data_IF_479293210386
#
_entry.id   IF_479293210386
#
_cell.length_a   1.000
_cell.length_b   1.000
_cell.length_c   1.000
_cell.angle_alpha   90.00
_cell.angle_beta   90.00
_cell.angle_gamma   90.00
#
_symmetry.space_group_name_H-M   'P 1'
#
loop_
_entity.id
_entity.type
_entity.pdbx_description
1 polymer ?
#
# COMPACT_ATOMS: atom_id res chain seq x y z
N UNK A 1 -12.25 -8.23 -12.86
CA UNK A 1 -12.94 -6.75 -13.11
C UNK A 1 -11.62 -6.28 -12.16
N UNK A 2 -11.62 -5.28 -12.26
CA UNK A 2 -9.96 -4.36 -11.58
C UNK A 2 -10.58 -2.76 -10.74
N UNK A 3 -11.67 -3.09 -10.26
CA UNK A 3 -12.52 -1.54 -9.89
C UNK A 3 -12.32 -0.60 -8.78
N UNK A 4 -11.45 -1.68 -8.02
CA UNK A 4 -10.68 -0.80 -6.26
C UNK A 4 -11.56 -0.72 -5.17
N UNK A 5 -12.49 -0.92 -4.87
CA UNK A 5 -13.60 -1.09 -4.38
C UNK A 5 -13.31 -1.41 -3.15
N UNK A 6 -12.60 -2.97 -3.16
CA UNK A 6 -12.63 -3.58 -2.24
C UNK A 6 -11.24 -3.15 -1.18
N UNK A 7 -9.99 -1.97 -2.30
CA UNK A 7 -9.19 -1.24 -1.86
C UNK A 7 -9.99 -0.20 -0.76
N UNK A 8 -10.81 0.50 -1.47
CA UNK A 8 -11.52 1.62 -0.81
C UNK A 8 -12.07 1.29 0.53
N UNK A 9 -12.89 0.26 0.39
CA UNK A 9 -14.14 -0.52 1.49
C UNK A 9 -13.10 -1.12 2.73
N UNK A 10 -11.53 -1.38 2.37
CA UNK A 10 -10.90 -1.78 3.92
C UNK A 10 -10.67 -0.35 5.23
N UNK A 11 -11.21 -0.27 5.77
CA UNK A 11 -10.78 0.22 7.11
C UNK A 11 -9.36 0.24 7.82
N UNK A 12 -8.50 -0.63 7.20
CA UNK A 12 -7.17 -1.35 7.35
C UNK A 12 -6.00 -1.03 6.56
N UNK A 13 -6.67 -0.51 5.43
CA UNK A 13 -5.93 -0.54 4.45
C UNK A 13 -5.05 -1.81 4.09
N UNK A 14 -5.58 -2.98 4.01
CA UNK A 14 -4.50 -4.13 4.18
C UNK A 14 -4.40 -4.68 2.67
N UNK A 15 -5.08 -3.94 1.68
CA UNK A 15 -5.21 -4.39 0.01
C UNK A 15 -5.03 -3.17 -0.28
N UNK A 16 -4.14 -3.41 -1.46
CA UNK A 16 -3.70 -1.88 -2.07
C UNK A 16 -4.04 -2.94 -3.93
N UNK A 17 -4.65 -1.76 -4.87
CA UNK A 17 -4.20 -2.36 -6.45
C UNK A 17 -2.36 -1.82 -6.55
N UNK A 18 -1.80 -2.94 -7.08
CA UNK A 18 -0.56 -3.25 -7.46
C UNK A 18 -0.25 -2.28 -8.91
N UNK A 19 0.74 -2.00 -9.21
CA UNK A 19 1.30 -1.48 -10.46
C UNK A 19 2.07 -2.19 -11.54
N UNK A 20 1.64 -3.60 -11.42
CA UNK A 20 1.32 -4.78 -12.22
C UNK A 20 0.16 -4.96 -13.30
N UNK A 21 0.49 -4.78 -15.05
CA UNK A 21 -0.63 -5.59 -15.51
C UNK A 21 -0.56 -6.68 -16.23
N UNK A 22 0.81 -6.78 -16.49
CA UNK A 22 1.40 -8.09 -16.97
C UNK A 22 1.04 -9.19 -16.57
N UNK A 23 -0.04 -9.70 -15.91
CA UNK A 23 -0.41 -11.08 -15.50
C UNK A 23 -1.35 -12.40 -15.98
N UNK A 24 -1.00 -12.29 -17.15
CA UNK A 24 -1.96 -12.84 -18.33
C UNK A 24 -1.19 -14.65 -18.11
N UNK A 25 -2.17 -15.73 -17.79
CA UNK A 25 -1.23 -16.94 -17.44
C UNK A 25 -2.31 -17.93 -18.76
N UNK A 26 -1.32 -19.06 -18.91
CA UNK A 26 -2.17 -20.11 -20.14
C UNK A 26 -3.36 -20.73 -19.59
N UNK A 27 -3.28 -21.04 -18.04
CA UNK A 27 -4.10 -21.81 -17.82
C UNK A 27 -5.11 -20.76 -17.15
N UNK A 28 -6.83 -21.20 -16.75
CA UNK A 28 -7.35 -20.29 -15.64
C UNK A 28 -7.23 -20.96 -14.15
N UNK A 29 -6.70 -21.61 -13.89
CA UNK A 29 -6.28 -22.13 -12.58
C UNK A 29 -5.52 -21.46 -12.33
N UNK A 30 -4.03 -20.95 -13.31
CA UNK A 30 -2.85 -20.48 -12.48
C UNK A 30 -3.54 -18.72 -12.61
N UNK A 31 -4.89 -18.41 -13.06
CA UNK A 31 -5.31 -17.19 -12.57
C UNK A 31 -5.78 -16.89 -11.38
N UNK A 32 -5.77 -17.92 -10.11
CA UNK A 32 -6.15 -17.93 -9.25
C UNK A 32 -5.22 -17.69 -7.98
N UNK A 33 -5.00 -16.45 -7.60
CA UNK A 33 -4.72 -15.56 -6.59
C UNK A 33 -4.84 -16.33 -5.09
N UNK A 34 -3.49 -17.07 -4.39
CA UNK A 34 -3.95 -17.07 -3.36
C UNK A 34 -3.28 -16.43 -2.14
N UNK A 35 -4.17 -16.22 -0.77
CA UNK A 35 -3.79 -15.54 0.13
C UNK A 35 -1.89 -15.60 0.50
N UNK A 36 -1.32 -16.72 0.67
CA UNK A 36 0.06 -16.53 0.49
C UNK A 36 0.52 -16.15 -0.73
N UNK A 37 0.10 -16.14 -2.07
CA UNK A 37 1.01 -15.13 -3.06
C UNK A 37 0.90 -13.62 -2.77
N UNK A 38 -0.34 -13.51 -2.06
CA UNK A 38 -0.68 -11.87 -1.99
C UNK A 38 0.36 -11.18 -0.63
N UNK A 39 0.83 -12.52 -0.03
CA UNK A 39 1.46 -12.14 1.46
C UNK A 39 3.27 -11.98 1.03
N UNK A 40 3.34 -12.61 -0.18
CA UNK A 40 4.61 -12.56 -0.24
C UNK A 40 5.85 -12.51 -1.56
N UNK A 41 4.05 -11.45 -2.18
CA UNK A 41 4.30 -10.58 -3.18
C UNK A 41 5.08 -9.21 -2.88
N UNK A 42 5.50 -8.68 -3.44
CA UNK A 42 6.57 -7.15 -3.06
C UNK A 42 5.50 -6.44 -3.57
N UNK A 43 5.17 -5.70 -2.55
CA UNK A 43 4.78 -4.36 -2.04
C UNK A 43 4.65 -3.12 -2.51
N UNK A 44 4.86 -3.25 -4.30
CA UNK A 44 4.44 -1.99 -5.39
C UNK A 44 3.28 -1.65 -5.44
N UNK A 45 2.76 -0.72 -4.08
CA UNK A 45 1.28 0.20 -4.74
C UNK A 45 1.32 1.12 -5.55
N UNK A 46 0.10 1.20 -5.99
CA UNK A 46 -0.11 2.49 -7.48
C UNK A 46 -1.02 3.29 -6.61
N UNK A 47 -0.72 4.43 -6.61
CA UNK A 47 -1.05 5.80 -6.74
C UNK A 47 -2.79 5.71 -6.19
N UNK A 48 -3.79 4.88 -7.06
CA UNK A 48 -4.88 4.80 -7.07
C UNK A 48 -5.86 4.75 -5.60
N UNK A 49 -6.58 6.17 -4.88
CA UNK A 49 -6.86 6.32 -4.15
C UNK A 49 -6.31 6.75 -2.70
N UNK A 50 -4.76 7.14 -3.24
CA UNK A 50 -3.57 7.74 -2.26
C UNK A 50 -2.61 8.71 -2.79
N UNK A 51 -3.38 10.11 -3.07
CA UNK A 51 -2.60 11.23 -3.22
C UNK A 51 -1.37 11.51 -2.53
N UNK A 52 -1.30 11.16 -1.32
CA UNK A 52 0.13 11.30 -0.86
C UNK A 52 1.24 10.64 -1.34
N UNK A 53 1.20 9.56 -2.31
CA UNK A 53 2.37 9.00 -2.99
C UNK A 53 2.99 9.48 -4.32
N UNK A 54 1.68 10.36 -4.48
CA UNK A 54 2.27 11.16 -6.06
C UNK A 54 2.55 12.36 -5.76
N UNK A 55 2.10 13.04 -4.84
CA UNK A 55 2.67 14.52 -3.55
C UNK A 55 4.29 14.39 -3.53
N UNK A 56 5.05 12.97 -2.84
CA UNK A 56 5.95 12.23 -2.62
C UNK A 56 6.66 12.34 -3.99
N UNK A 57 5.98 12.31 -5.18
CA UNK A 57 6.84 11.54 -6.29
C UNK A 57 7.04 10.50 -6.41
N UNK A 58 6.43 9.79 -6.25
CA UNK A 58 7.00 8.16 -6.02
C UNK A 58 6.32 7.66 -7.39
N UNK A 59 7.33 6.68 -7.56
CA UNK A 59 6.73 5.98 -9.22
C UNK A 59 6.72 4.67 -8.92
N UNK A 60 4.67 4.20 -9.13
CA UNK A 60 4.41 2.93 -9.16
C UNK A 60 5.45 2.04 -9.84
N UNK A 61 6.25 2.32 -10.90
CA UNK A 61 6.22 1.12 -11.94
C UNK A 61 8.09 1.19 -11.48
N UNK A 62 9.16 2.19 -10.70
CA UNK A 62 10.18 2.07 -10.47
C UNK A 62 10.76 1.28 -9.70
N UNK A 63 9.59 0.20 -8.76
CA UNK A 63 10.30 -1.22 -8.27
C UNK A 63 10.47 -1.06 -7.16
N UNK A 64 10.55 0.24 -6.85
CA UNK A 64 10.38 0.51 -5.09
C UNK A 64 9.44 -0.25 -4.13
N UNK A 65 9.63 -1.26 -2.99
CA UNK A 65 8.66 -1.47 -2.62
C UNK A 65 8.53 -0.99 -1.33
N UNK A 66 7.20 -0.32 -1.00
CA UNK A 66 7.03 0.88 -0.28
C UNK A 66 6.40 -0.46 1.67
N UNK A 67 7.01 0.12 2.55
CA UNK A 67 6.42 -0.56 3.60
C UNK A 67 4.99 0.07 3.34
N UNK A 68 4.29 -0.78 4.53
CA UNK A 68 2.95 -0.39 5.17
C UNK A 68 2.78 0.91 5.69
N UNK A 69 3.60 1.45 6.60
CA UNK A 69 3.84 2.76 7.47
C UNK A 69 3.95 3.64 6.21
N UNK A 70 4.54 3.52 4.94
CA UNK A 70 4.58 4.83 3.81
C UNK A 70 3.01 5.30 3.04
N UNK A 71 2.33 3.52 2.95
CA UNK A 71 1.51 4.09 1.78
C UNK A 71 -0.22 4.23 2.55
N UNK A 72 -0.12 3.79 4.12
CA UNK A 72 -1.73 3.77 4.46
C UNK A 72 -2.00 5.36 3.95
N UNK A 73 -3.37 5.46 4.00
CA UNK A 73 -4.04 7.02 3.40
C UNK A 73 -4.73 7.77 4.26
N UNK A 74 -4.47 7.32 5.58
CA UNK A 74 -4.91 8.39 6.55
C UNK A 74 -3.83 7.93 7.85
N UNK A 75 -3.55 9.49 8.63
CA UNK A 75 -3.24 9.21 10.32
C UNK A 75 -4.50 10.08 10.37
N UNK A 76 -6.13 9.54 10.94
CA UNK A 76 -7.13 10.82 11.80
C UNK A 76 -6.16 11.32 12.67
N UNK A 77 -6.99 12.72 13.33
CA UNK A 77 -6.29 13.41 14.00
C UNK A 77 -6.68 12.84 15.68
N UNK A 78 -7.54 11.81 15.51
CA UNK A 78 -7.92 10.96 17.02
C UNK A 78 -6.86 9.66 17.08
N UNK A 79 -6.30 9.71 16.32
CA UNK A 79 -4.99 8.48 16.37
C UNK A 79 -3.79 9.11 15.08
N UNK A 80 -3.24 10.26 16.34
CA UNK A 80 -2.05 10.31 16.27
C UNK A 80 -1.06 9.70 15.85
N UNK A 81 -1.28 8.65 17.60
CA UNK A 81 -0.35 7.30 18.04
C UNK A 81 -0.67 6.01 17.29
N UNK A 82 -1.60 6.01 16.17
CA UNK A 82 -2.17 4.63 15.71
C UNK A 82 -1.94 4.78 14.68
N UNK A 83 -2.02 3.34 13.57
CA UNK A 83 -1.91 3.72 12.15
C UNK A 83 -2.89 1.99 12.02
N UNK A 84 -4.14 2.17 10.99
CA UNK A 84 -4.65 0.76 11.10
C UNK A 84 -4.36 0.12 12.20
N UNK A 85 -4.92 0.57 13.27
CA UNK A 85 -5.29 -0.28 14.71
C UNK A 85 -4.26 -0.69 15.57
N UNK A 86 -2.80 -0.68 14.99
CA UNK A 86 -1.48 -0.61 15.82
C UNK A 86 -1.07 0.72 16.59
N UNK A 87 -0.64 0.89 17.70
CA UNK A 87 -0.29 2.08 18.64
C UNK A 87 1.60 1.71 18.00
N UNK A 88 1.80 3.03 17.72
CA UNK A 88 3.08 3.40 16.71
C UNK A 88 3.76 4.09 18.52
N UNK A 89 4.74 3.45 18.80
CA UNK A 89 5.71 4.16 19.73
C UNK A 89 6.52 5.42 19.28
N UNK A 90 6.94 6.27 20.12
CA UNK A 90 7.47 7.56 19.71
C UNK A 90 8.39 7.56 18.82
N UNK A 91 9.36 6.31 18.79
CA UNK A 91 10.42 6.21 18.31
C UNK A 91 10.59 5.83 16.73
N UNK A 92 9.00 5.44 16.35
CA UNK A 92 8.60 5.50 14.64
C UNK A 92 8.48 6.82 14.17
N UNK A 93 8.29 7.72 15.01
CA UNK A 93 7.84 8.99 14.39
C UNK A 93 8.81 9.51 13.70
N UNK A 94 9.95 9.61 14.41
CA UNK A 94 10.83 10.31 13.70
C UNK A 94 11.81 9.61 12.93
N UNK A 95 11.68 8.93 12.11
CA UNK A 95 12.24 8.34 10.78
C UNK A 95 11.57 8.90 9.44
N UNK A 96 10.85 9.73 9.62
CA UNK A 96 9.85 10.13 8.62
C UNK A 96 10.00 11.66 8.17
N UNK A 97 10.39 12.34 8.87
CA UNK A 97 10.93 13.58 8.75
C UNK A 97 12.03 14.30 8.83
N UNK A 98 13.25 13.17 8.60
CA UNK A 98 14.60 14.00 7.88
C UNK A 98 15.06 13.55 6.58
N UNK A 99 14.38 13.12 6.02
CA UNK A 99 14.78 13.80 4.27
C UNK A 99 13.74 14.38 3.34
N UNK A 100 13.39 15.56 3.42
CA UNK A 100 13.24 16.73 2.44
C UNK A 100 13.43 18.31 3.01
N UNK A 101 14.77 18.63 2.81
CA UNK A 101 15.52 20.34 2.73
C UNK A 101 14.41 21.25 2.52
#
# INVERSE_FOLDING_TARGET
MFCGLCVEACPYDCLFMGSGFEQGRYSREDMVIHVEDLRNSAKNPSTFYRPQLEKSGYDPRGGRPLSWREVGREKWDWHRREKAGLRLIETDIDGASEESK
#
